data_IF_488664745611
#
_entry.id   IF_488664745611
#
_cell.length_a   1.000
_cell.length_b   1.000
_cell.length_c   1.000
_cell.angle_alpha   90.00
_cell.angle_beta   90.00
_cell.angle_gamma   90.00
#
_symmetry.space_group_name_H-M   'P 1'
#
loop_
_entity.id
_entity.type
_entity.pdbx_description
1 polymer ?
#
# COMPACT_ATOMS: atom_id res chain seq x y z
N UNK A 1 -70.70 -37.59 -30.09
CA UNK A 1 -69.27 -37.29 -29.11
C UNK A 1 -68.47 -37.95 -29.80
N UNK A 2 -67.67 -37.84 -29.97
CA UNK A 2 -66.38 -36.80 -29.53
C UNK A 2 -65.29 -37.44 -29.73
N UNK A 3 -64.01 -36.90 -30.47
CA UNK A 3 -62.95 -37.05 -30.91
C UNK A 3 -61.82 -37.76 -30.06
N UNK A 4 -60.97 -38.93 -30.39
CA UNK A 4 -59.96 -39.55 -29.80
C UNK A 4 -58.79 -38.35 -30.06
N UNK A 5 -58.25 -37.88 -28.91
CA UNK A 5 -56.91 -37.65 -28.94
C UNK A 5 -55.78 -38.05 -28.41
N UNK A 6 -54.73 -38.55 -29.77
CA UNK A 6 -53.57 -39.04 -29.35
C UNK A 6 -52.64 -38.35 -29.05
N UNK A 7 -51.39 -38.28 -29.06
CA UNK A 7 -49.47 -37.67 -28.79
C UNK A 7 -49.41 -36.59 -27.50
N UNK A 8 -48.09 -36.86 -27.23
CA UNK A 8 -46.73 -37.01 -27.10
C UNK A 8 -45.88 -37.24 -26.40
N UNK A 9 -45.22 -38.27 -26.05
CA UNK A 9 -44.05 -37.79 -25.08
C UNK A 9 -43.31 -36.71 -25.63
N UNK A 10 -42.47 -35.86 -24.60
CA UNK A 10 -41.35 -34.93 -24.80
C UNK A 10 -40.79 -34.86 -23.86
N UNK A 11 -39.55 -35.79 -23.80
CA UNK A 11 -38.19 -35.44 -23.11
C UNK A 11 -37.84 -34.34 -23.02
N UNK A 12 -37.70 -33.36 -22.22
CA UNK A 12 -37.15 -32.37 -21.46
C UNK A 12 -36.00 -32.44 -21.41
N UNK A 13 -34.63 -33.25 -22.30
CA UNK A 13 -32.96 -33.09 -22.08
C UNK A 13 -33.07 -31.70 -21.40
N UNK A 14 -32.56 -31.53 -20.33
CA UNK A 14 -31.69 -30.39 -19.57
C UNK A 14 -30.69 -30.27 -19.50
N UNK A 15 -30.24 -29.50 -20.71
CA UNK A 15 -28.87 -29.30 -21.05
C UNK A 15 -28.34 -28.36 -19.53
N UNK A 16 -27.55 -28.80 -18.98
CA UNK A 16 -26.91 -27.87 -17.54
C UNK A 16 -25.43 -27.82 -18.39
N UNK A 17 -25.68 -26.50 -18.96
CA UNK A 17 -24.57 -25.21 -19.26
C UNK A 17 -23.66 -24.94 -18.16
N UNK A 18 -22.53 -25.75 -18.06
CA UNK A 18 -21.56 -25.03 -17.07
C UNK A 18 -20.57 -24.36 -17.30
N UNK A 19 -21.60 -22.81 -16.71
CA UNK A 19 -20.03 -21.72 -16.92
C UNK A 19 -18.82 -21.88 -16.10
N UNK A 20 -18.14 -22.36 -16.75
CA UNK A 20 -16.60 -22.87 -16.14
C UNK A 20 -15.93 -20.67 -16.16
N UNK A 21 -16.77 -20.27 -15.24
CA UNK A 21 -15.84 -19.21 -14.56
C UNK A 21 -14.38 -19.12 -14.68
N UNK A 22 -13.35 -19.19 -15.30
CA UNK A 22 -12.29 -18.92 -15.34
C UNK A 22 -12.00 -17.24 -14.54
N UNK A 23 -11.91 -17.72 -13.17
CA UNK A 23 -11.42 -16.21 -12.80
C UNK A 23 -10.12 -16.19 -13.11
N UNK A 24 -9.32 -15.61 -14.05
CA UNK A 24 -8.11 -14.90 -14.17
C UNK A 24 -7.80 -13.43 -13.63
N UNK A 25 -7.32 -13.95 -12.64
CA UNK A 25 -6.78 -12.36 -11.68
C UNK A 25 -6.29 -11.63 -12.46
N UNK A 26 -6.35 -10.30 -13.03
CA UNK A 26 -5.84 -9.56 -13.70
C UNK A 26 -4.72 -8.79 -12.62
N UNK A 27 -3.57 -8.30 -12.70
CA UNK A 27 -2.91 -7.41 -11.83
C UNK A 27 -3.56 -6.14 -11.83
N UNK A 28 -4.07 -5.12 -11.01
CA UNK A 28 -4.38 -3.84 -10.78
C UNK A 28 -3.46 -3.07 -11.47
N UNK A 29 -3.89 -2.07 -12.20
CA UNK A 29 -3.24 -0.86 -12.74
C UNK A 29 -2.65 -0.07 -11.54
N UNK A 30 -1.44 0.62 -11.96
CA UNK A 30 -0.86 0.93 -10.69
C UNK A 30 -1.59 2.14 -11.19
N UNK A 31 -1.29 3.41 -9.74
CA UNK A 31 -1.94 4.99 -9.96
C UNK A 31 -1.32 5.50 -11.12
N UNK A 32 -1.56 6.35 -11.93
CA UNK A 32 -0.95 7.44 -13.28
C UNK A 32 -0.13 7.67 -12.61
N UNK A 33 1.06 7.00 -13.69
CA UNK A 33 2.78 7.92 -13.18
C UNK A 33 3.52 7.60 -11.45
N UNK A 34 2.25 6.66 -11.05
CA UNK A 34 2.92 6.08 -9.43
C UNK A 34 3.67 4.78 -9.66
N UNK A 35 4.36 4.12 -8.77
CA UNK A 35 4.92 2.64 -8.71
C UNK A 35 3.34 1.75 -8.21
N UNK A 36 3.09 1.97 -7.08
CA UNK A 36 1.71 1.28 -6.25
C UNK A 36 0.43 1.56 -6.83
N UNK A 37 -0.12 0.27 -6.86
CA UNK A 37 -1.80 0.34 -7.08
C UNK A 37 -2.49 1.18 -5.47
N UNK A 38 -3.99 1.42 -6.36
CA UNK A 38 -4.89 1.88 -4.90
C UNK A 38 -4.74 0.99 -4.01
N UNK A 39 -5.35 -0.32 -4.33
CA UNK A 39 -5.11 -1.59 -3.08
C UNK A 39 -3.98 -1.07 -2.20
N UNK A 40 -3.11 -1.02 -3.08
CA UNK A 40 -1.32 -0.97 -1.79
C UNK A 40 -1.93 0.13 -1.07
N UNK A 41 -2.60 1.31 -1.85
CA UNK A 41 -2.30 2.25 -0.62
C UNK A 41 -3.57 2.46 0.27
N UNK A 42 -4.63 1.78 -0.25
CA UNK A 42 -5.50 1.40 0.76
C UNK A 42 -4.86 0.82 2.18
N UNK A 43 -4.57 -0.39 1.98
CA UNK A 43 -4.10 -1.61 2.81
C UNK A 43 -3.50 -1.31 3.32
N UNK A 44 -2.05 -0.39 2.81
CA UNK A 44 -1.14 1.13 3.30
C UNK A 44 -1.29 1.40 4.72
N UNK A 45 -2.67 2.11 3.75
CA UNK A 45 -3.09 3.02 5.64
C UNK A 45 -3.69 2.24 6.24
N UNK A 46 -4.16 1.07 6.29
CA UNK A 46 -4.97 0.39 6.88
C UNK A 46 -3.36 0.07 8.25
N UNK A 47 -2.45 -0.56 7.54
CA UNK A 47 -1.33 -0.74 8.40
C UNK A 47 -0.79 0.48 9.00
N UNK A 48 -0.62 1.81 8.10
CA UNK A 48 0.36 2.97 8.98
C UNK A 48 -0.27 3.34 10.07
N UNK A 49 -1.86 3.04 9.93
CA UNK A 49 -2.56 3.55 11.56
C UNK A 49 -2.63 2.67 12.85
N UNK A 50 -2.14 1.31 12.23
CA UNK A 50 -1.81 1.01 13.21
C UNK A 50 -0.26 0.84 13.93
N UNK A 51 0.58 0.64 12.97
CA UNK A 51 2.21 0.74 12.97
C UNK A 51 2.97 2.30 13.14
N UNK A 52 2.52 3.16 12.47
CA UNK A 52 3.48 4.40 12.31
C UNK A 52 2.77 5.81 12.46
N UNK A 53 1.11 5.77 12.14
CA UNK A 53 0.62 6.93 12.72
C UNK A 53 0.64 7.56 13.96
N UNK A 54 1.32 6.54 14.61
CA UNK A 54 1.38 6.94 16.76
C UNK A 54 2.80 8.17 16.60
N UNK A 55 3.62 7.97 15.65
CA UNK A 55 4.41 8.67 15.87
C UNK A 55 4.60 9.65 14.70
N UNK A 56 4.15 9.37 13.14
CA UNK A 56 4.12 9.96 12.08
C UNK A 56 2.61 10.09 11.64
N UNK A 57 2.18 10.99 12.36
CA UNK A 57 0.46 11.82 12.43
C UNK A 57 -0.13 10.26 11.59
N UNK A 58 -1.62 10.74 11.42
CA UNK A 58 -2.45 9.81 10.63
C UNK A 58 -2.12 10.12 8.96
N UNK A 59 -1.93 11.10 8.45
CA UNK A 59 -1.58 11.54 7.27
C UNK A 59 0.30 11.58 6.41
N UNK A 60 1.29 10.83 7.80
CA UNK A 60 2.24 11.12 7.73
C UNK A 60 3.11 12.65 7.95
N UNK A 61 2.33 13.69 8.44
CA UNK A 61 2.44 15.14 8.29
C UNK A 61 3.59 14.90 9.37
N UNK A 62 4.05 13.63 10.55
CA UNK A 62 4.81 14.31 11.24
C UNK A 62 4.56 15.21 12.17
N UNK A 63 5.96 15.62 13.10
CA UNK A 63 5.59 16.68 14.14
C UNK A 63 5.94 18.03 13.39
N UNK A 64 5.15 19.44 13.92
CA UNK A 64 5.31 20.54 13.44
C UNK A 64 7.10 21.15 13.82
N UNK A 65 8.08 20.62 14.62
CA UNK A 65 9.17 21.31 15.23
C UNK A 65 9.86 19.58 15.09
N UNK A 66 9.70 19.14 13.61
CA UNK A 66 10.41 17.86 14.01
C UNK A 66 12.18 17.90 13.60
N UNK A 67 12.68 19.14 13.24
CA UNK A 67 14.12 19.72 12.89
C UNK A 67 14.22 20.25 14.52
N UNK A 68 13.82 20.05 15.53
CA UNK A 68 14.62 20.63 17.08
C UNK A 68 14.69 18.95 18.00
N UNK A 69 15.71 19.20 18.04
CA UNK A 69 16.21 18.01 19.25
C UNK A 69 15.05 18.23 20.72
N UNK A 70 14.30 17.14 20.89
CA UNK A 70 13.67 17.24 22.15
C UNK A 70 14.71 17.29 23.58
N UNK A 71 14.36 17.08 24.47
CA UNK A 71 15.42 17.18 26.06
C UNK A 71 16.08 16.23 26.03
N UNK A 72 15.33 15.03 25.52
CA UNK A 72 16.02 13.89 25.59
C UNK A 72 17.43 13.67 24.11
N UNK A 73 17.46 14.49 23.47
CA UNK A 73 18.74 15.10 22.71
C UNK A 73 18.21 14.33 21.52
N UNK A 74 17.14 13.54 21.28
CA UNK A 74 16.29 13.00 19.93
C UNK A 74 15.39 13.90 19.02
N UNK A 75 15.61 13.55 17.94
CA UNK A 75 14.81 14.33 17.09
C UNK A 75 13.36 13.67 17.01
N UNK A 76 12.56 14.72 17.23
CA UNK A 76 11.03 14.26 16.70
C UNK A 76 10.97 13.24 15.57
N UNK A 77 9.98 12.20 15.35
CA UNK A 77 9.35 11.53 13.88
C UNK A 77 9.84 12.28 12.83
N UNK A 78 10.28 12.71 11.59
CA UNK A 78 10.08 13.32 10.60
C UNK A 78 8.96 13.41 10.07
N UNK A 79 8.02 14.23 8.80
CA UNK A 79 7.20 14.00 8.14
C UNK A 79 7.70 12.76 7.20
N UNK A 80 6.74 12.04 7.10
CA UNK A 80 7.17 11.57 5.42
C UNK A 80 6.28 11.44 4.51
N UNK A 81 5.02 12.42 4.46
CA UNK A 81 4.34 13.15 3.31
C UNK A 81 5.17 13.95 2.41
N UNK A 82 6.26 13.69 2.34
CA UNK A 82 7.10 14.74 1.13
C UNK A 82 7.38 16.24 1.33
N UNK A 83 6.85 16.66 2.91
CA UNK A 83 7.50 18.05 3.31
C UNK A 83 9.09 17.74 4.13
N UNK A 84 9.62 16.53 4.15
CA UNK A 84 10.68 16.52 4.47
C UNK A 84 11.45 15.44 3.96
N UNK A 85 13.08 14.64 4.46
CA UNK A 85 13.74 14.36 3.47
C UNK A 85 13.61 12.94 3.01
N UNK A 86 12.28 11.97 3.47
CA UNK A 86 12.08 10.49 2.67
C UNK A 86 12.62 10.98 1.68
N UNK A 87 11.85 11.34 0.66
CA UNK A 87 11.90 11.31 -1.23
C UNK A 87 13.46 11.64 -1.73
N UNK A 88 14.44 12.16 -0.38
CA UNK A 88 15.61 11.29 -1.06
C UNK A 88 16.56 10.30 -0.74
N UNK A 89 15.51 9.19 -0.30
CA UNK A 89 15.77 7.89 -0.40
C UNK A 89 15.13 7.01 -1.16
N UNK A 90 16.11 6.02 -1.83
CA UNK A 90 15.08 5.00 -2.34
C UNK A 90 14.21 4.08 -2.13
N UNK A 91 13.18 3.14 -2.87
CA UNK A 91 12.24 2.32 -2.18
C UNK A 91 12.67 1.01 -1.08
N UNK A 92 14.22 1.12 -1.65
CA UNK A 92 14.83 -0.20 -0.85
C UNK A 92 15.22 0.24 0.09
N UNK A 93 15.74 1.42 -0.06
CA UNK A 93 16.17 2.22 1.42
C UNK A 93 15.10 2.88 2.00
N UNK A 94 13.92 3.15 1.83
CA UNK A 94 12.60 3.67 2.90
C UNK A 94 12.30 1.89 3.37
N UNK A 95 12.57 0.84 2.36
CA UNK A 95 12.01 -0.24 2.87
C UNK A 95 12.92 -1.17 3.92
N UNK A 96 14.38 -0.95 3.95
CA UNK A 96 14.88 -1.01 4.64
C UNK A 96 15.12 -0.38 5.96
N UNK A 97 14.56 0.93 6.12
CA UNK A 97 14.35 1.72 7.45
C UNK A 97 13.08 1.30 8.24
N UNK A 98 12.34 0.59 7.39
CA UNK A 98 10.96 -0.15 7.93
C UNK A 98 10.99 -1.40 8.47
N UNK A 99 12.00 -2.21 7.53
CA UNK A 99 12.50 -3.32 8.68
C UNK A 99 13.37 -3.28 9.71
N UNK A 100 14.22 -2.58 9.66
CA UNK A 100 15.45 -2.31 10.87
C UNK A 100 14.94 -1.27 11.90
N UNK A 101 14.37 -0.11 11.73
CA UNK A 101 14.37 0.91 12.13
C UNK A 101 15.75 1.66 12.16
N UNK A 102 15.45 2.97 13.07
CA UNK A 102 16.40 3.50 14.02
C UNK A 102 16.94 3.24 15.55
N UNK A 103 16.36 2.33 16.12
CA UNK A 103 16.84 2.47 17.44
C UNK A 103 18.30 1.68 17.35
N UNK A 104 18.78 1.03 16.80
CA UNK A 104 20.19 -0.14 16.29
C UNK A 104 21.32 1.48 16.33
N UNK A 105 20.77 2.26 15.59
CA UNK A 105 21.62 3.77 14.92
C UNK A 105 21.48 4.61 16.36
N UNK A 106 21.07 4.57 17.57
CA UNK A 106 20.52 5.42 18.18
C UNK A 106 19.28 6.20 18.69
N UNK A 107 18.63 6.14 17.24
CA UNK A 107 17.41 6.76 16.62
C UNK A 107 16.31 6.20 17.99
N UNK A 108 14.65 6.24 17.39
CA UNK A 108 13.82 5.76 18.19
C UNK A 108 12.55 5.07 17.53
N UNK A 109 12.77 5.05 16.14
CA UNK A 109 12.41 4.61 15.35
C UNK A 109 12.10 2.95 15.57
N UNK A 110 11.56 1.83 15.71
CA UNK A 110 11.39 0.36 16.54
C UNK A 110 11.71 -0.39 14.67
N UNK A 111 12.28 -1.44 14.68
CA UNK A 111 12.07 -2.07 13.63
C UNK A 111 10.77 -3.29 13.20
N UNK A 112 10.44 -3.23 11.90
CA UNK A 112 8.92 -3.84 11.83
C UNK A 112 9.56 -5.31 11.17
N UNK A 113 10.89 -5.63 10.85
CA UNK A 113 11.04 -6.97 10.06
C UNK A 113 10.21 -8.04 10.52
N UNK A 114 9.72 -8.38 11.98
CA UNK A 114 9.40 -9.41 12.46
C UNK A 114 7.58 -9.15 12.71
N UNK A 115 7.43 -7.83 11.77
CA UNK A 115 5.94 -7.84 11.59
C UNK A 115 5.15 -7.72 10.27
N UNK A 116 5.70 -6.87 9.87
CA UNK A 116 5.36 -6.70 8.44
C UNK A 116 6.30 -7.48 7.07
N UNK A 117 5.63 -8.47 6.40
CA UNK A 117 6.45 -8.66 5.67
C UNK A 117 6.78 -7.53 4.14
N UNK A 118 7.66 -8.08 3.00
CA UNK A 118 7.74 -7.72 2.30
C UNK A 118 6.36 -6.63 1.49
N UNK A 119 5.72 -7.00 1.00
CA UNK A 119 4.55 -6.53 0.89
C UNK A 119 3.90 -5.67 1.59
N UNK A 120 3.87 -5.82 2.50
CA UNK A 120 3.15 -4.80 4.14
C UNK A 120 4.21 -3.64 4.02
N UNK A 121 5.32 -3.93 4.11
CA UNK A 121 6.31 -2.54 3.76
C UNK A 121 6.28 -1.75 2.57
N UNK A 122 6.02 -2.37 1.43
CA UNK A 122 5.99 -1.42 0.76
C UNK A 122 4.26 -0.85 0.25
N UNK A 123 3.49 -1.42 1.33
CA UNK A 123 1.92 -0.78 1.20
C UNK A 123 2.26 0.29 2.03
N UNK A 124 2.95 0.20 2.80
CA UNK A 124 2.96 1.70 3.94
C UNK A 124 3.83 2.76 3.23
N UNK A 125 5.02 2.10 2.48
CA UNK A 125 5.46 3.54 2.01
C UNK A 125 4.58 4.00 1.37
N UNK A 126 3.91 3.03 -0.06
CA UNK A 126 2.60 3.71 -0.78
C UNK A 126 1.64 4.31 -0.24
N UNK A 127 1.60 4.34 0.50
CA UNK A 127 0.44 5.08 1.91
C UNK A 127 0.80 6.58 1.91
N UNK A 128 2.25 6.46 2.26
CA UNK A 128 2.80 7.89 2.78
C UNK A 128 3.03 8.40 1.63
N UNK A 129 3.65 8.12 0.26
CA UNK A 129 3.72 8.31 -0.86
C UNK A 129 2.51 9.03 -1.58
N UNK A 130 1.50 8.62 -1.47
CA UNK A 130 0.33 8.92 -2.20
C UNK A 130 -0.07 10.34 -1.40
N UNK A 131 0.80 10.71 -0.22
CA UNK A 131 0.72 12.45 0.10
C UNK A 131 1.43 13.28 -0.70
N UNK A 132 2.63 12.35 -1.53
CA UNK A 132 3.64 13.41 -1.97
C UNK A 132 3.15 14.04 -3.22
N UNK A 133 3.64 15.79 -3.42
CA UNK A 133 2.79 16.51 -4.59
C UNK A 133 3.69 16.00 -6.02
N UNK A 134 3.20 15.90 -7.21
CA UNK A 134 3.71 15.59 -8.25
C UNK A 134 5.20 15.50 -8.41
N UNK A 135 5.87 17.00 -8.10
CA UNK A 135 7.02 17.34 -7.64
C UNK A 135 7.96 16.94 -6.96
N UNK A 136 7.52 16.20 -5.74
CA UNK A 136 8.49 15.89 -4.97
C UNK A 136 8.15 14.24 -5.17
N UNK A 137 7.53 13.90 -6.36
CA UNK A 137 7.52 12.11 -6.75
C UNK A 137 8.34 11.98 -7.76
N UNK A 138 7.88 13.62 -8.66
CA UNK A 138 8.79 12.98 -9.72
C UNK A 138 10.81 13.71 -9.11
N UNK A 139 10.96 14.36 -8.73
CA UNK A 139 12.09 14.09 -7.58
C UNK A 139 12.36 13.13 -7.40
N UNK A 140 11.86 12.34 -6.70
CA UNK A 140 12.22 11.05 -5.95
C UNK A 140 12.60 10.14 -7.47
N UNK A 141 11.93 9.68 -8.28
CA UNK A 141 12.08 9.48 -9.40
C UNK A 141 13.26 9.24 -10.33
N UNK A 142 13.14 10.50 -10.42
CA UNK A 142 15.19 11.20 -11.55
C UNK A 142 16.03 10.97 -10.21
N UNK A 143 15.72 10.84 -9.07
CA UNK A 143 16.84 10.06 -8.70
C UNK A 143 17.59 9.00 -8.43
N UNK A 144 16.55 8.24 -8.57
CA UNK A 144 16.67 6.61 -8.80
C UNK A 144 15.76 6.20 -7.88
N UNK A 145 14.48 6.61 -7.38
CA UNK A 145 13.69 6.66 -6.06
C UNK A 145 13.33 4.68 -6.54
N UNK A 146 13.02 3.94 -7.61
CA UNK A 146 13.09 2.67 -7.57
C UNK A 146 14.34 2.09 -7.95
N UNK A 147 15.27 2.26 -7.85
CA UNK A 147 16.64 1.39 -7.92
C UNK A 147 17.20 1.04 -6.40
#
# INVERSE_FOLDING_TARGET
>A
MGIVRQRKWGWIGVVLISSVLTACGEAEPTVAGRWYTPSQVTEGQALFQVYCAGCHGAAAQGTQDWRTPLANGKYPPPPLNGTAHAWHHPLKGLKLTVQNGGQGLGGSMPGFGGTLDEADQEAVIAYFQSHWPDQIYQAWISRGGLK
#
